data_IF_889792409697
#
_entry.id   IF_889792409697
#
_cell.length_a   1.000
_cell.length_b   1.000
_cell.length_c   1.000
_cell.angle_alpha   90.00
_cell.angle_beta   90.00
_cell.angle_gamma   90.00
#
_symmetry.space_group_name_H-M   'P 1'
#
loop_
_entity.id
_entity.type
_entity.pdbx_description
1 polymer ?
#
# COMPACT_ATOMS: atom_id res chain seq x y z
N UNK A 1 47.83 5.33 -16.79
CA UNK A 1 46.89 5.32 -15.62
C UNK A 1 46.01 5.88 -15.74
N UNK A 2 44.65 5.67 -16.63
CA UNK A 2 43.53 6.83 -16.88
C UNK A 2 42.85 6.96 -15.69
N UNK A 3 43.07 8.19 -14.77
CA UNK A 3 42.08 8.57 -13.73
C UNK A 3 40.69 8.59 -13.86
N UNK A 4 40.09 7.58 -13.51
CA UNK A 4 38.56 7.65 -13.46
C UNK A 4 38.09 8.70 -12.91
N UNK A 5 37.56 10.08 -13.08
CA UNK A 5 37.06 11.50 -13.11
C UNK A 5 35.84 10.26 -11.85
N UNK A 6 35.90 10.95 -10.31
CA UNK A 6 35.73 10.56 -9.50
C UNK A 6 33.96 10.91 -9.60
N UNK A 7 33.37 9.74 -10.05
CA UNK A 7 31.27 10.05 -10.16
C UNK A 7 31.15 11.11 -9.32
N UNK A 8 30.52 11.90 -9.50
CA UNK A 8 29.60 12.91 -8.45
C UNK A 8 28.76 11.92 -7.50
N UNK A 9 28.27 12.29 -6.30
CA UNK A 9 27.37 11.82 -5.86
C UNK A 9 26.09 11.17 -6.04
N UNK A 10 25.53 11.36 -7.23
CA UNK A 10 24.54 12.19 -7.63
C UNK A 10 24.52 10.36 -8.79
N UNK A 11 25.71 10.26 -9.77
CA UNK A 11 26.13 9.41 -10.38
C UNK A 11 26.12 7.99 -9.67
N UNK A 12 26.97 8.43 -8.63
CA UNK A 12 27.15 7.06 -7.47
C UNK A 12 25.64 6.36 -7.13
N UNK A 13 24.62 7.34 -6.68
CA UNK A 13 22.98 7.25 -6.41
C UNK A 13 22.37 6.62 -7.43
N UNK A 14 22.38 6.94 -8.73
CA UNK A 14 21.76 6.60 -9.99
C UNK A 14 22.39 5.24 -10.34
N UNK A 15 23.24 5.30 -10.59
CA UNK A 15 24.21 3.89 -10.42
C UNK A 15 23.72 2.95 -9.45
N UNK A 16 23.65 3.39 -8.29
CA UNK A 16 22.89 2.08 -7.10
C UNK A 16 21.15 1.95 -7.50
N UNK A 17 20.70 3.18 -7.53
CA UNK A 17 19.39 3.15 -8.14
C UNK A 17 19.00 1.98 -9.49
N UNK A 18 19.91 2.61 -10.46
CA UNK A 18 19.35 1.45 -11.49
C UNK A 18 19.57 0.33 -10.89
N UNK A 19 21.20 -0.13 -10.32
CA UNK A 19 20.92 -1.56 -10.23
C UNK A 19 19.79 -2.19 -9.48
N UNK A 20 19.48 -1.78 -8.60
CA UNK A 20 18.45 -2.12 -7.46
C UNK A 20 17.37 -2.20 -7.98
N UNK A 21 16.60 -1.21 -8.73
CA UNK A 21 15.51 -1.14 -9.49
C UNK A 21 15.56 -2.31 -10.54
N UNK A 22 16.66 -2.54 -11.49
CA UNK A 22 16.85 -4.02 -12.35
C UNK A 22 16.76 -5.39 -11.67
N UNK A 23 17.22 -5.06 -10.51
CA UNK A 23 17.57 -6.11 -9.89
C UNK A 23 16.47 -6.59 -9.01
N UNK A 24 15.29 -5.66 -8.50
CA UNK A 24 14.03 -6.20 -8.02
C UNK A 24 13.04 -6.36 -9.35
N UNK A 25 13.09 -6.19 -10.25
CA UNK A 25 12.42 -6.49 -11.38
C UNK A 25 12.50 -8.09 -11.98
N UNK A 26 13.84 -8.44 -11.73
CA UNK A 26 14.43 -10.07 -12.29
C UNK A 26 14.14 -11.06 -11.02
N UNK A 27 13.28 -10.39 -10.15
CA UNK A 27 13.34 -11.06 -8.55
C UNK A 27 12.21 -12.01 -8.82
N UNK A 28 11.66 -13.76 -9.52
CA UNK A 28 10.66 -14.68 -9.48
C UNK A 28 9.92 -14.25 -8.55
N UNK A 29 10.49 -13.91 -7.26
CA UNK A 29 9.38 -13.36 -5.63
C UNK A 29 8.08 -12.19 -5.88
N UNK A 30 9.25 -11.11 -6.45
CA UNK A 30 8.23 -9.92 -7.23
C UNK A 30 7.54 -9.94 -8.15
N UNK A 31 8.26 -11.19 -9.73
CA UNK A 31 7.15 -11.36 -10.56
C UNK A 31 6.20 -11.94 -10.34
N UNK A 32 6.38 -13.40 -9.58
CA UNK A 32 5.32 -13.82 -9.21
C UNK A 32 4.17 -13.57 -8.10
N UNK A 33 4.88 -12.80 -7.63
CA UNK A 33 3.50 -11.45 -7.00
C UNK A 33 2.78 -10.79 -7.43
N UNK A 34 3.35 -10.22 -8.62
CA UNK A 34 3.06 -9.45 -9.79
C UNK A 34 1.78 -10.47 -10.58
N UNK A 35 2.07 -11.52 -10.95
CA UNK A 35 1.59 -11.74 -11.63
C UNK A 35 0.24 -12.28 -10.35
N UNK A 36 0.39 -12.50 -9.59
CA UNK A 36 -1.28 -12.92 -8.54
C UNK A 36 -1.76 -11.39 -8.63
N UNK A 37 -1.14 -10.12 -8.51
CA UNK A 37 -2.09 -9.23 -8.18
C UNK A 37 -2.65 -9.13 -9.50
N UNK A 38 -2.03 -9.01 -10.73
CA UNK A 38 -2.67 -8.82 -12.06
C UNK A 38 -3.74 -9.87 -12.28
N UNK A 39 -3.69 -11.31 -11.65
CA UNK A 39 -4.49 -12.07 -12.11
C UNK A 39 -6.06 -11.56 -11.14
N UNK A 40 -5.57 -10.91 -9.82
CA UNK A 40 -7.22 -10.67 -9.20
C UNK A 40 -7.42 -9.30 -10.08
N UNK A 41 -6.86 -8.04 -10.58
CA UNK A 41 -7.18 -7.03 -11.32
C UNK A 41 -7.94 -7.77 -12.37
N UNK A 42 -7.66 -8.72 -13.15
CA UNK A 42 -7.92 -9.32 -14.29
C UNK A 42 -9.35 -9.95 -13.93
N UNK A 43 -9.41 -10.69 -13.12
CA UNK A 43 -10.61 -11.24 -12.20
C UNK A 43 -11.83 -10.10 -11.88
N UNK A 44 -11.36 -8.83 -11.54
CA UNK A 44 -12.50 -8.28 -11.32
C UNK A 44 -12.76 -7.29 -12.08
N UNK A 45 -11.98 -7.26 -13.36
CA UNK A 45 -12.46 -6.57 -14.38
C UNK A 45 -13.49 -7.34 -15.39
N UNK A 46 -13.12 -9.17 -15.28
CA UNK A 46 -13.68 -9.84 -16.07
C UNK A 46 -15.23 -10.36 -15.21
N UNK A 47 -14.50 -10.67 -14.27
CA UNK A 47 -15.77 -11.86 -13.71
C UNK A 47 -17.24 -11.05 -13.87
N UNK A 48 -17.40 -10.01 -13.26
CA UNK A 48 -18.55 -9.24 -13.66
C UNK A 48 -19.32 -9.72 -14.44
N UNK A 49 -18.63 -8.88 -15.40
CA UNK A 49 -19.43 -8.37 -16.91
C UNK A 49 -19.49 -10.25 -17.55
N UNK A 50 -18.64 -11.22 -17.23
CA UNK A 50 -18.70 -12.30 -17.34
C UNK A 50 -20.11 -13.41 -16.77
N UNK A 51 -20.27 -13.42 -15.80
CA UNK A 51 -21.32 -13.36 -15.09
C UNK A 51 -22.26 -13.25 -15.16
N UNK A 52 -23.05 -11.82 -15.85
CA UNK A 52 -24.04 -11.18 -16.12
C UNK A 52 -24.29 -11.34 -17.72
N UNK A 53 -23.10 -11.42 -18.34
CA UNK A 53 -23.61 -12.28 -20.05
C UNK A 53 -24.21 -13.64 -19.43
N UNK A 54 -23.56 -14.40 -18.18
CA UNK A 54 -23.81 -15.71 -18.35
C UNK A 54 -25.45 -15.84 -17.77
N UNK A 55 -26.03 -15.35 -17.19
CA UNK A 55 -27.19 -14.74 -16.22
C UNK A 55 -27.99 -13.95 -17.34
N UNK A 56 -27.80 -13.67 -18.45
CA UNK A 56 -28.80 -13.18 -19.65
C UNK A 56 -29.32 -11.23 -19.54
N UNK A 57 -28.01 -10.56 -18.50
CA UNK A 57 -27.94 -9.48 -17.72
C UNK A 57 -27.43 -9.06 -19.15
N UNK A 58 -27.75 -7.49 -19.95
CA UNK A 58 -26.84 -7.06 -20.46
C UNK A 58 -26.26 -6.22 -20.05
N UNK A 59 -24.97 -5.51 -20.56
CA UNK A 59 -24.05 -5.42 -19.90
C UNK A 59 -24.11 -3.97 -19.79
N UNK A 60 -24.42 -2.98 -18.37
CA UNK A 60 -24.44 -1.99 -18.45
C UNK A 60 -23.68 -0.92 -18.05
N UNK A 61 -23.43 -0.15 -19.08
CA UNK A 61 -22.54 1.06 -18.83
C UNK A 61 -22.47 1.20 -17.19
N UNK A 62 -20.78 1.34 -16.86
CA UNK A 62 -20.03 2.10 -15.43
C UNK A 62 -19.15 2.94 -15.72
N UNK A 63 -19.50 4.36 -15.54
CA UNK A 63 -18.74 5.46 -15.69
C UNK A 63 -17.64 5.66 -14.67
N UNK A 64 -18.11 5.29 -13.29
CA UNK A 64 -17.35 5.07 -12.62
C UNK A 64 -16.19 4.06 -11.73
N UNK A 65 -16.26 2.69 -12.80
CA UNK A 65 -15.78 1.32 -12.68
C UNK A 65 -13.89 1.67 -12.26
N UNK A 66 -13.25 2.70 -13.44
CA UNK A 66 -12.06 2.85 -12.97
C UNK A 66 -11.64 3.55 -11.74
N UNK A 67 -12.46 4.82 -11.44
CA UNK A 67 -12.38 5.24 -10.26
C UNK A 67 -12.45 4.66 -8.72
N UNK A 68 -13.51 3.30 -8.93
CA UNK A 68 -13.78 2.94 -7.37
C UNK A 68 -12.84 1.43 -7.79
N UNK A 69 -12.42 1.40 -8.63
CA UNK A 69 -11.19 -0.34 -8.77
C UNK A 69 -9.65 0.67 -8.55
N UNK A 70 -9.48 1.47 -9.24
CA UNK A 70 -7.64 1.88 -9.09
C UNK A 70 -7.50 2.04 -7.91
N UNK A 71 -8.76 2.82 -7.07
CA UNK A 71 -8.10 2.96 -5.42
C UNK A 71 -7.81 2.00 -5.20
N UNK A 72 -8.40 1.29 -5.25
CA UNK A 72 -8.42 -0.73 -4.53
C UNK A 72 -8.14 -1.41 -5.83
N UNK A 73 -6.51 -1.31 -5.83
CA UNK A 73 -6.57 -2.38 -7.48
C UNK A 73 -5.86 -3.80 -6.58
N UNK A 74 -6.22 -4.11 -5.44
CA UNK A 74 -5.65 -5.36 -4.67
C UNK A 74 -6.11 -5.36 -3.18
N UNK A 75 -6.52 -6.66 -3.25
CA UNK A 75 -6.82 -6.82 -1.81
C UNK A 75 -5.90 -6.42 -0.93
N UNK A 76 -6.06 -5.82 0.53
CA UNK A 76 -5.06 -5.51 1.26
C UNK A 76 -3.95 -6.49 1.65
N UNK A 77 -4.21 -7.85 1.92
CA UNK A 77 -3.59 -8.51 1.75
C UNK A 77 -2.44 -8.45 0.96
N UNK A 78 -2.81 -8.94 -0.29
CA UNK A 78 -2.11 -8.82 -1.54
C UNK A 78 -1.01 -7.28 -1.81
N UNK A 79 -1.37 -6.00 -1.20
CA UNK A 79 -0.95 -4.90 -0.88
C UNK A 79 -0.03 -4.71 0.11
N UNK A 80 0.27 -5.90 0.84
CA UNK A 80 0.68 -6.53 2.01
C UNK A 80 2.24 -7.25 1.32
N UNK A 81 1.51 -8.02 1.10
CA UNK A 81 2.57 -8.96 0.72
C UNK A 81 3.49 -8.70 -0.32
N UNK A 82 2.93 -7.44 -1.18
CA UNK A 82 3.93 -6.82 -2.58
C UNK A 82 5.33 -6.52 -1.84
N UNK A 83 4.66 -5.26 -0.34
CA UNK A 83 5.30 -4.48 0.29
C UNK A 83 6.41 -6.33 0.61
N UNK A 84 6.24 -6.64 1.11
CA UNK A 84 7.28 -8.07 1.50
C UNK A 84 8.23 -8.34 0.67
N UNK A 85 6.87 -8.65 -0.81
CA UNK A 85 8.00 -9.56 -1.66
C UNK A 85 9.32 -8.85 -2.05
N UNK A 86 9.40 -7.28 -2.43
CA UNK A 86 10.01 -6.31 -3.22
C UNK A 86 11.09 -5.78 -1.65
N UNK A 87 10.72 -5.64 -0.43
CA UNK A 87 11.55 -5.03 0.54
C UNK A 87 12.54 -6.17 1.53
N UNK A 88 11.57 -7.55 1.67
CA UNK A 88 12.05 -8.44 2.64
C UNK A 88 13.59 -9.11 2.28
N UNK A 89 14.36 -8.57 1.42
CA UNK A 89 15.72 -8.81 1.00
C UNK A 89 16.62 -7.55 0.93
N UNK A 90 15.94 -6.28 0.61
CA UNK A 90 16.74 -5.36 0.83
C UNK A 90 17.84 -5.03 1.20
N UNK A 91 17.90 -4.96 3.01
CA UNK A 91 18.89 -4.90 3.76
C UNK A 91 19.10 -5.98 4.46
N UNK A 92 18.21 -6.80 4.97
CA UNK A 92 18.77 -8.41 5.78
C UNK A 92 19.23 -9.27 4.78
N UNK A 93 19.17 -9.28 3.32
CA UNK A 93 19.23 -10.28 2.51
C UNK A 93 21.05 -9.60 2.02
N UNK A 94 21.56 -8.26 2.15
CA UNK A 94 23.20 -7.80 2.40
C UNK A 94 23.99 -8.74 3.33
N UNK A 95 23.20 -8.65 4.79
CA UNK A 95 23.71 -9.34 5.93
C UNK A 95 23.70 -10.85 5.69
N UNK A 96 22.41 -11.21 4.98
CA UNK A 96 22.70 -13.36 5.26
C UNK A 96 23.36 -13.53 3.91
N UNK A 97 23.55 -12.79 2.65
CA UNK A 97 24.75 -12.99 1.93
C UNK A 97 26.30 -13.04 1.91
N UNK A 98 26.47 -12.09 3.28
CA UNK A 98 27.59 -11.26 3.62
C UNK A 98 28.31 -10.32 2.90
N UNK A 99 27.49 -10.23 1.94
CA UNK A 99 27.82 -9.02 0.77
C UNK A 99 27.73 -7.70 1.54
N UNK A 100 27.24 -7.32 2.50
CA UNK A 100 27.53 -6.44 3.29
C UNK A 100 29.17 -5.48 3.58
N UNK A 101 29.76 -6.51 4.07
CA UNK A 101 31.37 -6.45 3.98
C UNK A 101 32.25 -5.79 2.97
N UNK A 102 31.99 -6.32 1.59
CA UNK A 102 32.77 -5.78 0.58
C UNK A 102 31.99 -4.48 0.17
N UNK A 103 30.06 -4.35 0.57
CA UNK A 103 29.43 -3.12 -0.04
C UNK A 103 29.66 -1.45 1.05
N UNK A 104 30.58 -2.05 2.14
CA UNK A 104 30.48 -1.21 3.39
C UNK A 104 32.06 -0.73 3.29
N UNK A 105 32.86 -1.52 2.55
CA UNK A 105 34.17 -0.99 2.66
C UNK A 105 34.40 -0.35 1.13
N UNK A 106 33.56 -0.38 0.08
CA UNK A 106 33.28 0.92 -1.08
C UNK A 106 33.21 1.89 -0.60
N UNK A 107 34.22 3.35 -1.11
CA UNK A 107 34.18 4.70 -0.82
C UNK A 107 33.14 5.16 -1.28
N UNK A 108 31.62 4.95 -0.88
CA UNK A 108 30.42 5.28 -1.10
C UNK A 108 29.90 5.55 0.36
N UNK A 109 28.62 6.64 0.73
CA UNK A 109 28.09 6.71 1.75
C UNK A 109 27.03 5.60 2.27
N UNK A 110 26.58 5.17 3.69
CA UNK A 110 25.84 4.13 3.13
C UNK A 110 24.76 4.53 3.71
N UNK A 111 24.63 6.00 3.80
CA UNK A 111 23.20 6.53 3.59
C UNK A 111 22.78 6.76 2.45
N UNK A 112 23.72 6.65 0.96
CA UNK A 112 23.46 6.75 0.02
C UNK A 112 22.96 5.27 -0.99
N UNK A 113 23.80 4.38 -0.28
CA UNK A 113 22.68 2.67 -0.86
C UNK A 113 21.68 2.73 0.05
N UNK A 114 21.64 2.87 0.93
CA UNK A 114 20.14 2.74 1.92
C UNK A 114 19.03 3.56 1.31
N UNK A 115 19.12 5.08 0.96
CA UNK A 115 18.29 5.71 0.49
C UNK A 115 18.19 5.04 -1.05
N UNK A 116 18.97 5.16 -1.93
CA UNK A 116 19.40 4.03 -3.25
C UNK A 116 18.44 2.90 -3.19
N UNK A 117 18.21 2.12 -2.29
CA UNK A 117 17.81 0.75 -2.22
C UNK A 117 16.32 1.09 -2.01
N UNK A 118 15.91 2.02 -0.62
CA UNK A 118 14.19 2.65 -0.24
C UNK A 118 13.80 3.01 -1.92
N UNK A 119 14.65 4.15 -2.77
CA UNK A 119 13.92 4.78 -3.68
C UNK A 119 13.79 3.43 -4.94
N UNK A 120 14.69 2.39 -5.31
CA UNK A 120 14.65 1.71 -5.67
C UNK A 120 13.10 0.34 -5.80
N UNK A 121 12.87 0.39 -4.35
CA UNK A 121 11.78 -0.11 -3.93
C UNK A 121 10.42 1.26 -4.33
N UNK A 122 10.51 1.92 -3.97
CA UNK A 122 9.71 2.59 -4.60
C UNK A 122 9.32 2.99 -5.98
N UNK A 123 10.30 3.41 -6.78
CA UNK A 123 10.21 2.85 -8.19
C UNK A 123 9.15 1.81 -8.78
N UNK A 124 10.26 0.40 -8.18
CA UNK A 124 9.77 -0.92 -8.56
C UNK A 124 8.29 -1.16 -8.25
N UNK A 125 7.60 -0.41 -7.16
CA UNK A 125 6.23 -0.64 -6.37
C UNK A 125 5.32 0.30 -7.69
N UNK A 126 5.60 1.73 -7.80
CA UNK A 126 5.44 2.73 -8.84
C UNK A 126 5.19 2.50 -10.18
N UNK A 127 5.59 1.64 -10.31
CA UNK A 127 5.95 0.94 -11.68
C UNK A 127 5.08 -0.36 -11.80
N UNK A 128 4.72 -0.85 -11.18
CA UNK A 128 3.95 -2.23 -10.83
C UNK A 128 2.40 -1.68 -11.24
N UNK A 129 2.25 -0.74 -10.02
CA UNK A 129 0.81 0.17 -9.55
C UNK A 129 0.45 0.56 -11.01
N UNK A 130 1.16 1.76 -11.78
CA UNK A 130 1.25 2.20 -13.43
C UNK A 130 0.49 1.04 -14.40
N UNK A 131 1.56 0.17 -14.25
CA UNK A 131 1.31 -1.02 -15.35
C UNK A 131 -0.69 -1.60 -15.15
N UNK A 132 -0.87 -1.83 -13.83
CA UNK A 132 -1.68 -2.17 -13.41
C UNK A 132 -3.13 -0.98 -13.56
N UNK A 133 -2.61 0.31 -13.86
CA UNK A 133 -3.91 1.35 -13.14
C UNK A 133 -3.98 1.53 -15.17
N UNK A 134 -3.59 1.50 -15.74
CA UNK A 134 -3.28 1.11 -17.22
C UNK A 134 -4.26 0.29 -17.87
N UNK A 135 -3.56 -0.89 -17.31
CA UNK A 135 -4.67 -2.49 -17.63
C UNK A 135 -6.05 -1.96 -17.53
N UNK A 136 -6.32 -1.67 -16.20
CA UNK A 136 -7.60 -1.36 -15.67
C UNK A 136 -8.51 -0.69 -16.34
N UNK A 137 -7.58 0.99 -16.62
CA UNK A 137 -8.31 1.85 -17.45
C UNK A 137 -8.60 1.43 -19.10
N UNK A 138 -7.71 0.88 -19.83
CA UNK A 138 -8.06 0.48 -20.74
C UNK A 138 -9.16 -0.85 -21.13
N UNK A 139 -9.15 -1.85 -19.80
CA UNK A 139 -9.88 -2.67 -19.48
C UNK A 139 -11.14 -2.13 -19.31
N UNK A 140 -11.43 -0.89 -18.21
CA UNK A 140 -12.45 -0.24 -17.86
C UNK A 140 -13.74 0.49 -18.80
N UNK A 141 -12.48 0.62 -20.14
CA UNK A 141 -13.28 1.78 -21.40
C UNK A 141 -13.75 0.95 -22.29
N UNK A 142 -13.41 -0.74 -22.89
CA UNK A 142 -13.67 -1.34 -23.49
C UNK A 142 -14.65 -2.03 -23.07
N UNK A 143 -15.09 -2.18 -21.55
CA UNK A 143 -16.21 -3.25 -21.25
C UNK A 143 -17.20 -2.61 -20.75
N UNK A 144 -17.00 -1.30 -19.84
CA UNK A 144 -17.84 -0.19 -19.94
C UNK A 144 -17.84 1.11 -20.05
N UNK A 145 -17.21 1.56 -21.04
CA UNK A 145 -17.71 2.77 -21.76
C UNK A 145 -16.97 3.70 -21.50
N UNK A 146 -17.07 4.86 -22.07
CA UNK A 146 -16.61 5.96 -21.27
C UNK A 146 -16.96 6.11 -20.03
N UNK A 147 -15.17 6.51 -19.31
CA UNK A 147 -14.95 6.63 -17.49
C UNK A 147 -14.98 7.88 -17.29
N UNK A 148 -15.53 8.42 -16.38
CA UNK A 148 -15.61 9.61 -15.52
C UNK A 148 -14.23 9.85 -14.63
N UNK A 149 -14.20 11.01 -14.20
CA UNK A 149 -12.51 10.98 -13.24
C UNK A 149 -11.35 10.37 -13.33
N UNK A 150 -10.60 10.45 -14.77
CA UNK A 150 -9.07 9.41 -15.30
C UNK A 150 -8.38 10.70 -14.84
N UNK A 151 -8.86 11.74 -14.64
CA UNK A 151 -7.68 12.41 -14.11
C UNK A 151 -6.77 12.37 -13.00
N UNK A 152 -8.00 11.19 -11.96
CA UNK A 152 -7.40 11.08 -10.71
C UNK A 152 -6.35 10.00 -10.53
N UNK A 153 -6.66 9.32 -11.77
CA UNK A 153 -6.19 7.94 -11.67
C UNK A 153 -4.51 7.91 -11.38
N UNK A 154 -3.82 8.93 -11.37
CA UNK A 154 -2.18 8.79 -11.07
C UNK A 154 -2.56 9.49 -9.15
N UNK A 155 -3.35 9.97 -8.54
CA UNK A 155 -3.22 10.34 -7.38
C UNK A 155 -3.56 8.78 -6.39
N UNK A 156 -4.69 8.10 -7.28
CA UNK A 156 -4.75 6.60 -6.62
C UNK A 156 -3.14 6.16 -6.87
N UNK A 157 -3.02 6.16 -7.83
CA UNK A 157 -1.64 5.27 -8.00
C UNK A 157 -0.85 5.61 -6.59
N UNK A 158 -0.39 6.53 -6.67
CA UNK A 158 0.80 7.32 -5.65
C UNK A 158 0.08 6.94 -4.43
N UNK A 159 -1.15 7.18 -3.79
CA UNK A 159 -1.69 6.90 -2.86
C UNK A 159 -1.55 5.21 -2.45
N UNK A 160 -2.00 3.98 -3.51
CA UNK A 160 -1.49 2.66 -3.02
C UNK A 160 0.03 2.62 -3.26
N UNK A 161 1.16 3.32 -3.78
CA UNK A 161 2.26 3.40 -3.32
C UNK A 161 2.66 3.66 -2.11
N UNK A 162 2.04 4.89 -1.68
CA UNK A 162 2.46 5.32 0.26
C UNK A 162 2.03 3.97 0.93
N UNK A 163 0.42 3.58 0.59
CA UNK A 163 0.21 2.66 1.21
C UNK A 163 0.96 1.49 1.27
N UNK A 164 1.17 1.06 0.41
CA UNK A 164 2.30 -0.05 0.47
C UNK A 164 3.99 0.25 0.72
N UNK A 165 3.89 1.50 1.31
CA UNK A 165 5.87 1.92 1.82
C UNK A 165 4.96 1.47 2.72
N UNK A 166 4.12 2.08 3.45
CA UNK A 166 4.37 1.70 5.17
C UNK A 166 4.34 0.23 5.56
N UNK A 167 3.57 -0.67 4.78
CA UNK A 167 4.24 -2.28 5.38
C UNK A 167 5.60 -2.22 4.77
N UNK A 168 6.21 -1.42 3.59
CA UNK A 168 7.75 -1.94 3.03
C UNK A 168 8.34 -1.17 4.41
N UNK A 169 7.87 -0.41 4.84
CA UNK A 169 8.54 0.28 6.02
C UNK A 169 9.12 -0.48 7.35
N UNK A 170 7.64 -1.54 7.51
CA UNK A 170 7.76 -2.49 8.37
C UNK A 170 8.43 -3.61 8.32
N UNK A 171 8.86 -3.81 6.95
CA UNK A 171 9.33 -4.72 6.93
C UNK A 171 11.19 -4.93 6.65
N UNK A 172 11.18 -3.83 6.37
CA UNK A 172 12.99 -2.62 5.96
C UNK A 172 13.45 -2.75 7.12
N UNK A 173 12.68 -2.16 8.42
CA UNK A 173 12.97 -1.89 9.86
C UNK A 173 13.42 -3.51 10.58
N UNK A 174 12.08 -4.70 10.82
CA UNK A 174 12.46 -5.76 11.33
C UNK A 174 13.51 -6.33 10.60
N UNK A 175 13.47 -6.56 9.34
CA UNK A 175 14.96 -7.04 8.24
C UNK A 175 16.39 -6.32 8.98
N UNK A 176 16.36 -5.23 8.86
CA UNK A 176 17.38 -4.41 9.47
C UNK A 176 17.79 -5.01 10.91
N UNK A 177 16.86 -4.60 11.69
CA UNK A 177 17.18 -5.22 13.27
C UNK A 177 17.55 -6.66 13.47
N UNK A 178 16.53 -7.52 13.20
CA UNK A 178 16.95 -8.74 13.13
C UNK A 178 18.55 -9.25 12.34
N UNK A 179 18.64 -8.73 10.90
CA UNK A 179 19.63 -8.98 9.99
C UNK A 179 19.41 -10.54 9.20
N UNK A 180 17.87 -10.91 9.22
CA UNK A 180 17.75 -11.36 8.68
C UNK A 180 16.25 -11.54 8.23
N UNK A 181 16.03 -11.82 6.90
CA UNK A 181 15.10 -12.19 6.07
C UNK A 181 13.55 -13.18 5.96
N UNK A 182 13.70 -13.91 6.67
CA UNK A 182 12.67 -14.69 7.27
C UNK A 182 12.35 -13.89 8.56
N UNK A 183 13.08 -13.79 9.27
CA UNK A 183 12.38 -12.55 10.48
C UNK A 183 11.63 -11.05 9.92
N UNK A 184 12.29 -10.39 9.14
CA UNK A 184 11.55 -9.86 8.16
C UNK A 184 10.25 -9.96 7.71
N UNK A 185 9.78 -11.40 7.24
CA UNK A 185 9.17 -11.56 6.15
C UNK A 185 7.93 -12.40 7.16
N UNK A 186 8.57 -12.94 8.22
CA UNK A 186 7.08 -13.46 9.23
C UNK A 186 6.56 -12.38 10.18
N UNK A 187 8.15 -11.76 10.91
CA UNK A 187 7.62 -10.53 11.50
C UNK A 187 6.45 -9.88 11.13
N UNK A 188 6.97 -9.33 9.87
CA UNK A 188 6.06 -8.29 8.94
C UNK A 188 4.41 -8.79 8.94
N UNK A 189 4.47 -10.11 8.72
CA UNK A 189 3.21 -10.99 8.30
C UNK A 189 2.31 -10.96 9.60
N UNK A 190 3.22 -11.41 11.13
CA UNK A 190 2.68 -11.05 12.28
C UNK A 190 1.82 -9.83 12.90
N UNK A 191 2.13 -8.93 12.29
CA UNK A 191 1.80 -7.51 12.19
C UNK A 191 0.58 -7.76 11.55
N UNK A 192 0.67 -7.51 10.39
CA UNK A 192 0.01 -7.55 9.60
C UNK A 192 -1.16 -8.39 10.31
N UNK A 193 -1.28 -9.43 10.43
CA UNK A 193 -2.32 -10.71 10.99
C UNK A 193 -2.74 -9.93 12.19
N UNK A 194 -1.45 -9.48 13.03
CA UNK A 194 -2.36 -8.84 14.77
C UNK A 194 -3.07 -7.15 14.16
N UNK A 195 -2.45 -6.49 13.49
CA UNK A 195 -3.41 -5.40 13.87
C UNK A 195 -4.52 -5.85 12.71
N UNK A 196 -4.86 -6.64 11.44
CA UNK A 196 -6.21 -7.03 11.06
C UNK A 196 -7.25 -7.80 11.88
N UNK A 197 -6.83 -8.46 12.51
CA UNK A 197 -7.47 -9.41 13.44
C UNK A 197 -7.99 -8.56 14.97
N UNK A 198 -6.76 -7.93 15.46
CA UNK A 198 -7.30 -6.82 16.41
C UNK A 198 -8.28 -5.55 15.91
N UNK A 199 -8.19 -5.19 15.00
CA UNK A 199 -9.19 -3.98 14.20
C UNK A 199 -10.04 -4.73 13.57
N UNK A 200 -9.95 -5.87 13.24
CA UNK A 200 -11.63 -6.87 13.09
C UNK A 200 -12.64 -6.86 14.33
N UNK A 201 -12.17 -6.92 15.86
CA UNK A 201 -12.66 -6.97 17.10
C UNK A 201 -12.70 -5.86 17.34
N UNK A 202 -11.97 -5.12 17.53
CA UNK A 202 -12.38 -3.39 18.14
C UNK A 202 -13.81 -2.80 17.34
N UNK A 203 -13.41 -3.27 16.29
CA UNK A 203 -15.02 -2.48 15.22
C UNK A 203 -15.63 -2.70 15.64
N UNK A 204 -15.82 -4.20 16.41
CA UNK A 204 -17.24 -5.14 16.56
C UNK A 204 -17.36 -4.65 17.63
N UNK A 205 -16.94 -4.35 18.78
CA UNK A 205 -16.97 -4.18 20.22
C UNK A 205 -16.93 -3.03 20.46
N UNK A 206 -16.41 -1.96 19.44
CA UNK A 206 -16.64 -0.58 20.04
C UNK A 206 -16.48 0.04 19.14
N UNK A 207 -16.97 -0.35 17.96
CA UNK A 207 -17.21 0.45 17.08
C UNK A 207 -15.78 0.99 16.20
N UNK A 208 -16.31 2.33 15.20
CA UNK A 208 -15.61 2.70 14.09
C UNK A 208 -14.15 3.76 15.62
N UNK A 209 -13.28 2.72 16.65
CA UNK A 209 -12.54 3.40 17.44
C UNK A 209 -11.53 4.41 17.17
N UNK A 210 -10.86 5.41 18.12
CA UNK A 210 -10.04 6.45 17.66
C UNK A 210 -8.96 5.80 17.59
N UNK A 211 -8.35 4.55 17.94
CA UNK A 211 -7.22 4.16 17.64
C UNK A 211 -7.34 3.11 16.33
N UNK A 212 -7.99 3.03 15.83
CA UNK A 212 -8.32 2.25 14.34
C UNK A 212 -7.42 3.38 13.46
N UNK A 213 -7.92 4.49 13.78
CA UNK A 213 -7.07 5.55 13.12
C UNK A 213 -5.61 5.98 12.37
N UNK A 214 -5.14 5.38 13.95
CA UNK A 214 -3.88 5.68 14.45
C UNK A 214 -3.03 4.17 13.80
N UNK A 215 -3.29 3.13 13.86
CA UNK A 215 -2.67 1.78 13.61
C UNK A 215 -2.67 1.90 12.14
N UNK A 216 -1.14 0.98 11.34
CA UNK A 216 -1.01 0.47 10.28
C UNK A 216 -1.74 -0.17 9.47
N UNK A 217 -2.76 -0.22 8.31
CA UNK A 217 -3.36 -0.62 7.72
C UNK A 217 -4.50 -0.48 7.05
N UNK A 218 -5.19 -1.21 7.36
CA UNK A 218 -7.38 -0.76 7.59
C UNK A 218 -7.62 0.07 8.61
N UNK A 219 -8.28 1.31 8.27
CA UNK A 219 -8.94 2.13 9.46
C UNK A 219 -10.06 1.82 9.68
N UNK A 220 -11.22 2.86 10.14
CA UNK A 220 -12.17 2.58 10.00
C UNK A 220 -13.18 2.47 8.88
N UNK A 221 -13.81 1.86 8.57
CA UNK A 221 -15.17 2.10 7.41
C UNK A 221 -15.94 3.50 6.94
N UNK A 222 -15.53 3.96 6.45
CA UNK A 222 -16.37 5.63 6.37
C UNK A 222 -17.11 5.13 5.07
N UNK A 223 -18.30 5.96 5.28
CA UNK A 223 -19.44 5.99 4.49
C UNK A 223 -20.27 7.20 3.68
N UNK A 224 -20.40 7.72 3.38
CA UNK A 224 -21.30 8.48 2.69
C UNK A 224 -22.81 9.04 2.88
N UNK A 225 -23.25 7.67 3.36
CA UNK A 225 -24.62 7.41 3.19
C UNK A 225 -24.86 7.18 5.12
N UNK A 226 -26.45 7.39 5.45
CA UNK A 226 -26.57 7.01 7.14
C UNK A 226 -26.23 5.70 7.34
N UNK A 227 -25.98 6.00 8.85
CA UNK A 227 -25.56 4.49 9.06
C UNK A 227 -26.34 2.98 9.33
N UNK A 228 -27.75 3.75 9.39
CA UNK A 228 -29.09 2.52 9.02
C UNK A 228 -28.74 2.38 7.58
N UNK A 229 -28.67 2.65 6.23
CA UNK A 229 -27.85 1.79 5.28
C UNK A 229 -26.64 1.01 4.65
N UNK A 230 -25.84 1.63 5.68
CA UNK A 230 -24.67 -0.05 6.08
C UNK A 230 -25.10 -1.37 6.49
N UNK A 231 -26.16 -1.62 6.82
CA UNK A 231 -27.08 -2.76 7.14
C UNK A 231 -27.74 -2.88 6.23
N UNK A 232 -28.38 -2.41 5.36
CA UNK A 232 -29.01 -2.53 4.34
C UNK A 232 -28.86 -2.76 3.00
N UNK A 233 -27.47 -2.93 3.01
CA UNK A 233 -26.11 -2.82 2.04
C UNK A 233 -26.45 -1.54 0.41
N UNK A 234 -27.25 -0.89 0.89
CA UNK A 234 -27.25 0.33 -0.26
C UNK A 234 -26.29 1.62 0.28
N UNK A 235 -25.16 1.45 1.16
CA UNK A 235 -24.34 2.24 1.68
C UNK A 235 -22.99 2.10 0.77
N UNK A 236 -23.01 3.14 -0.22
CA UNK A 236 -21.17 3.65 -0.48
C UNK A 236 -19.92 3.85 0.43
N UNK A 237 -19.26 2.97 0.81
CA UNK A 237 -18.08 2.38 1.69
C UNK A 237 -17.29 2.34 1.37
N UNK A 238 -15.78 3.17 1.94
CA UNK A 238 -14.91 3.20 1.86
C UNK A 238 -13.94 2.77 2.31
N UNK A 239 -12.76 2.13 2.58
CA UNK A 239 -11.78 2.16 3.85
C UNK A 239 -11.06 3.25 3.82
N UNK A 240 -10.49 3.84 5.40
CA UNK A 240 -10.00 4.84 5.52
C UNK A 240 -8.64 3.85 5.90
N UNK A 241 -7.95 5.03 6.59
CA UNK A 241 -6.48 4.67 6.95
C UNK A 241 -5.07 4.19 6.43
N UNK A 242 -4.26 3.52 6.53
CA UNK A 242 -3.24 3.44 5.70
C UNK A 242 -3.27 2.95 4.11
N UNK A 243 -4.15 1.67 4.46
CA UNK A 243 -4.65 0.95 3.08
C UNK A 243 -5.37 1.52 2.07
N UNK A 244 -6.25 2.43 2.82
CA UNK A 244 -7.19 3.37 2.28
C UNK A 244 -6.74 4.58 1.30
N UNK A 245 -5.20 5.03 1.59
CA UNK A 245 -4.86 6.02 0.97
C UNK A 245 -5.07 6.29 -0.47
N UNK A 246 -4.88 5.57 -1.33
CA UNK A 246 -5.75 5.82 -2.79
C UNK A 246 -6.58 6.13 -2.67
N UNK A 247 -7.55 6.06 -2.31
CA UNK A 247 -9.19 5.85 -2.25
C UNK A 247 -9.66 7.36 -1.82
N UNK A 248 -8.82 7.37 -0.26
CA UNK A 248 -9.15 8.91 0.70
C UNK A 248 -8.53 9.79 -0.23
N UNK A 249 -7.79 9.75 -1.14
CA UNK A 249 -6.99 11.35 -1.44
C UNK A 249 -7.81 11.41 -2.90
N UNK A 250 -7.93 9.71 -3.62
CA UNK A 250 -9.00 10.83 -4.64
C UNK A 250 -10.66 11.15 -4.74
N UNK A 251 -10.87 10.46 -3.33
CA UNK A 251 -12.60 11.00 -2.84
C UNK A 251 -12.35 12.46 -2.42
N UNK A 252 -11.00 12.79 -1.16
CA UNK A 252 -10.61 14.58 -1.46
C UNK A 252 -10.42 15.19 -2.68
N UNK A 253 -9.76 15.09 -3.46
CA UNK A 253 -9.82 15.96 -4.39
C UNK A 253 -10.86 16.21 -5.48
N UNK A 254 -12.15 14.82 -5.92
CA UNK A 254 -12.63 15.08 -6.04
C UNK A 254 -14.07 16.00 -4.97
N UNK A 255 -14.36 15.68 -4.12
CA UNK A 255 -15.25 16.08 -3.18
C UNK A 255 -14.46 16.50 -1.87
N UNK A 256 -13.92 18.27 -1.66
CA UNK A 256 -13.47 18.11 -0.11
C UNK A 256 -13.90 18.55 0.73
N UNK A 257 -15.16 19.25 0.43
CA UNK A 257 -16.23 19.50 1.37
C UNK A 257 -16.96 17.78 2.17
N UNK A 258 -16.91 16.69 1.34
CA UNK A 258 -17.94 15.39 1.39
C UNK A 258 -17.45 15.24 3.03
N UNK A 259 -18.39 14.77 3.87
CA UNK A 259 -18.66 14.59 4.76
C UNK A 259 -19.04 13.28 4.92
N UNK A 260 -18.50 12.27 5.62
CA UNK A 260 -18.49 10.93 6.01
C UNK A 260 -18.69 10.79 7.51
N UNK A 261 -19.16 9.33 7.39
CA UNK A 261 -20.00 8.78 8.74
C UNK A 261 -19.13 7.81 8.97
N UNK A 262 -18.51 7.41 10.01
CA UNK A 262 -18.29 6.08 10.72
C UNK A 262 -19.12 5.44 11.42
N UNK A 263 -19.36 4.62 11.21
CA UNK A 263 -20.84 3.97 11.87
C UNK A 263 -20.31 2.49 12.74
N UNK A 264 -20.67 2.46 14.21
CA UNK A 264 -21.10 1.12 15.01
C UNK A 264 -21.88 0.32 15.18
N UNK A 265 -21.79 -0.76 15.19
CA UNK A 265 -22.76 -1.83 15.31
C UNK A 265 -22.86 -2.17 16.71
N UNK A 266 -23.87 -2.38 17.39
CA UNK A 266 -23.87 -2.35 18.45
C UNK A 266 -25.63 -3.40 18.64
N UNK A 267 -25.68 -4.83 19.59
CA UNK A 267 -26.41 -5.76 19.26
C UNK A 267 -27.38 -5.20 20.66
N UNK A 268 -28.45 -5.00 20.44
CA UNK A 268 -29.69 -4.99 21.34
C UNK A 268 -30.19 -6.02 21.46
N UNK A 269 -30.37 -7.18 22.00
CA UNK A 269 -30.92 -8.48 21.91
C UNK A 269 -30.54 -9.36 21.06
N UNK A 270 -31.02 -9.87 19.77
CA UNK A 270 -30.82 -10.51 18.79
C UNK A 270 -31.04 -9.29 17.69
N UNK A 271 -30.80 -7.86 18.00
CA UNK A 271 -31.21 -7.08 16.63
C UNK A 271 -29.91 -5.85 16.72
N UNK A 272 -29.17 -6.31 15.18
CA UNK A 272 -28.12 -5.44 15.01
C UNK A 272 -28.63 -4.09 15.02
N UNK A 273 -28.15 -3.14 15.68
CA UNK A 273 -28.57 -1.17 15.60
C UNK A 273 -27.07 -0.82 15.07
N UNK A 274 -26.88 -0.12 14.19
CA UNK A 274 -26.65 0.79 13.75
C UNK A 274 -26.22 2.44 14.62
N UNK A 275 -25.70 2.63 14.91
CA UNK A 275 -25.25 4.27 15.57
C UNK A 275 -24.01 5.44 14.75
N UNK A 276 -24.41 6.30 14.60
CA UNK A 276 -23.33 7.16 13.98
C UNK A 276 -22.24 7.36 15.29
N UNK A 277 -21.01 7.16 15.25
CA UNK A 277 -20.05 7.49 16.10
C UNK A 277 -19.13 8.67 15.40
N UNK A 278 -19.33 9.15 14.97
CA UNK A 278 -18.89 10.57 14.44
C UNK A 278 -18.69 10.82 12.77
N UNK A 279 -19.17 12.10 12.15
CA UNK A 279 -18.83 12.48 10.76
C UNK A 279 -17.95 13.75 10.79
N UNK A 280 -16.71 13.29 10.26
CA UNK A 280 -15.71 13.72 9.94
C UNK A 280 -15.69 14.70 8.32
N UNK A 281 -15.16 15.13 7.98
CA UNK A 281 -15.04 16.07 6.52
C UNK A 281 -13.96 14.80 6.16
N UNK A 282 -14.11 14.83 4.31
CA UNK A 282 -13.09 13.99 3.82
C UNK A 282 -11.46 14.32 4.14
N UNK A 283 -11.75 15.62 3.85
CA UNK A 283 -10.06 16.01 4.04
C UNK A 283 -9.41 16.16 5.46
N UNK A 284 -10.72 15.83 6.12
CA UNK A 284 -9.61 15.89 7.78
C UNK A 284 -9.43 14.21 7.70
N UNK A 285 -9.77 13.05 7.67
CA UNK A 285 -9.75 11.62 7.35
C UNK A 285 -8.41 11.74 5.94
N UNK A 286 -8.04 12.39 5.00
CA UNK A 286 -7.50 12.57 4.23
C UNK A 286 -5.64 12.60 5.07
N UNK A 287 -5.88 14.05 5.59
CA UNK A 287 -4.42 14.62 6.24
C UNK A 287 -4.35 13.86 7.52
N UNK A 288 -5.04 13.42 7.95
CA UNK A 288 -4.82 12.10 9.53
C UNK A 288 -4.07 11.19 8.39
N UNK A 289 -5.04 10.45 7.58
CA UNK A 289 -3.81 9.30 6.70
C UNK A 289 -2.82 9.34 6.26
N UNK A 290 -2.85 10.43 6.08
CA UNK A 290 -1.38 10.86 5.09
C UNK A 290 -0.42 11.16 6.30
N UNK A 291 -0.82 11.66 7.08
CA UNK A 291 0.43 11.91 8.43
C UNK A 291 0.85 11.23 9.42
N UNK A 292 -0.33 10.13 9.17
CA UNK A 292 -0.25 9.00 10.00
C UNK A 292 1.20 7.78 9.16
N UNK A 293 0.58 7.92 7.81
CA UNK A 293 1.33 6.77 6.68
C UNK A 293 2.74 7.67 6.94
N UNK A 294 3.00 9.06 6.79
CA UNK A 294 4.05 9.73 6.76
C UNK A 294 5.01 9.48 7.58
N UNK A 295 3.92 9.26 9.21
CA UNK A 295 4.94 9.17 10.67
C UNK A 295 5.62 7.66 10.55
N UNK A 296 5.00 6.84 9.89
CA UNK A 296 5.31 5.63 9.62
C UNK A 296 6.36 5.44 9.13
N UNK A 297 6.38 5.79 7.45
CA UNK A 297 7.77 5.00 6.78
C UNK A 297 9.20 5.90 7.48
N UNK A 298 8.43 7.50 7.49
CA UNK A 298 9.89 8.06 8.40
C UNK A 298 10.25 7.85 10.12
N UNK A 299 9.57 7.35 10.77
CA UNK A 299 10.02 6.64 11.69
C UNK A 299 10.83 5.63 12.14
N UNK A 300 10.07 4.35 10.93
CA UNK A 300 10.60 3.20 10.88
C UNK A 300 11.70 2.99 9.64
N UNK A 301 12.08 4.33 8.85
CA UNK A 301 13.15 4.62 8.08
C UNK A 301 14.22 4.69 8.86
N UNK A 302 14.30 5.66 10.09
CA UNK A 302 14.97 6.10 10.49
C UNK A 302 15.82 5.49 11.73
N UNK A 303 14.89 4.56 12.29
CA UNK A 303 15.33 3.18 13.19
C UNK A 303 15.76 2.03 12.37
N UNK A 304 15.41 2.15 10.99
CA UNK A 304 16.44 0.83 10.43
C UNK A 304 17.42 1.37 9.81
N UNK A 305 17.93 2.84 9.26
CA UNK A 305 19.11 3.72 9.16
C UNK A 305 19.95 4.16 10.38
N UNK A 306 19.36 4.04 11.35
CA UNK A 306 20.28 3.93 12.67
C UNK A 306 20.78 2.30 13.06
N UNK A 307 19.82 1.91 12.87
CA UNK A 307 20.26 0.22 13.04
C UNK A 307 21.48 0.02 12.23
N UNK A 308 21.02 0.29 10.48
CA UNK A 308 22.26 0.11 9.77
C UNK A 308 23.63 0.66 10.00
N UNK A 309 23.38 2.03 10.85
CA UNK A 309 24.59 2.77 10.55
C UNK A 309 25.53 2.06 12.19
N UNK A 310 25.07 1.78 12.62
CA UNK A 310 25.65 0.95 13.92
C UNK A 310 26.10 -0.11 13.83
N UNK A 311 26.15 -0.58 13.09
CA UNK A 311 26.55 -2.43 12.44
C UNK A 311 28.01 -2.20 12.06
N UNK A 312 28.93 -2.27 12.90
CA UNK A 312 30.28 -2.14 13.23
C UNK A 312 30.76 -3.70 12.33
N UNK A 313 32.02 -3.80 11.38
CA UNK A 313 32.98 -4.65 10.87
C UNK A 313 33.08 -5.02 12.18
N UNK A 314 32.69 -6.15 12.94
CA UNK A 314 32.94 -7.36 14.10
C UNK A 314 34.19 -8.20 13.15
N UNK A 315 35.67 -7.98 13.24
CA UNK A 315 36.84 -8.80 12.51
C UNK A 315 36.24 -10.42 12.65
#
# INVERSE_FOLDING_TARGET
MKETRRGGKLQAFLAVLRYEFLWNLRKKKTIGLFLIVFTFVTLRLALFPLLDYFSGVTLRPDPSFVFDNVSVLQPTLLLFLLAIATTMNTISGEFESGTIIPLLTKPISKGLVFTGKIVAAFLTLLGAYIFLAVYTTIGGLIIYGPQNNLELVPEGVLGLTAATMVWAAIVIALGTLSKNSMVAALGGFGIYLGTTIVGAILTIYLGATSILFYTPGDGPTATTATCGAVIEGNATSFITGTNGLGSVIMNWILNPALSVNFCGIRFRGNRPETFALSAESISTVALRDIGVGVVYIIALFVVSWLALRRTQITE
#
